data_IF_790863647484
#
_entry.id   IF_790863647484
#
_cell.length_a   1.000
_cell.length_b   1.000
_cell.length_c   1.000
_cell.angle_alpha   90.00
_cell.angle_beta   90.00
_cell.angle_gamma   90.00
#
_symmetry.space_group_name_H-M   'P 1'
#
loop_
_entity.id
_entity.type
_entity.pdbx_description
1 polymer ?
#
# COMPACT_ATOMS: atom_id res chain seq x y z
N UNK A 1 4.54 20.11 3.81
CA UNK A 1 4.26 19.21 2.97
C UNK A 1 2.51 19.00 3.18
N UNK A 2 2.38 18.58 1.72
CA UNK A 2 1.00 18.12 1.86
C UNK A 2 0.67 16.96 1.61
N UNK A 3 -0.47 15.93 2.09
CA UNK A 3 -0.75 14.85 1.59
C UNK A 3 -1.76 14.55 1.62
N UNK A 4 -2.75 14.29 0.48
CA UNK A 4 -3.68 13.95 0.00
C UNK A 4 -4.20 12.02 -0.01
N UNK A 5 -4.77 11.82 1.07
CA UNK A 5 -5.18 10.40 1.34
C UNK A 5 -6.60 10.16 -0.15
N UNK A 6 -6.32 9.46 -1.36
CA UNK A 6 -7.15 8.97 -1.94
C UNK A 6 -7.85 7.64 -1.75
N UNK A 7 -9.17 7.74 -2.43
CA UNK A 7 -9.57 7.18 -2.09
C UNK A 7 -9.41 5.21 -3.20
N UNK A 8 -8.87 4.15 -2.12
CA UNK A 8 -8.25 3.51 -2.68
C UNK A 8 -9.35 1.91 -2.28
N UNK A 9 -9.97 1.54 -2.14
CA UNK A 9 -10.80 0.50 -1.72
C UNK A 9 -9.85 -0.11 -0.53
N UNK A 10 -9.39 -1.96 -0.60
CA UNK A 10 -8.62 -2.07 0.10
C UNK A 10 -6.85 -1.69 0.06
N UNK A 11 -6.79 -0.98 -1.04
CA UNK A 11 -4.92 -0.77 -1.46
C UNK A 11 -4.19 0.84 -0.79
N UNK A 12 -3.53 0.89 -1.56
CA UNK A 12 -2.82 2.13 -1.02
C UNK A 12 -2.95 3.58 -2.35
N UNK A 13 -3.30 4.32 -1.93
CA UNK A 13 -3.27 5.53 -2.87
C UNK A 13 -3.41 6.91 -2.33
N UNK A 14 -1.93 7.82 -2.25
CA UNK A 14 -1.81 8.79 -1.57
C UNK A 14 -0.82 9.72 -2.77
N UNK A 15 -1.30 11.29 -2.77
CA UNK A 15 -0.66 12.26 -3.40
C UNK A 15 0.02 13.54 -2.58
N UNK A 16 1.25 12.99 -2.44
CA UNK A 16 2.13 13.81 -2.09
C UNK A 16 2.38 14.86 -2.78
N UNK A 17 2.90 16.22 -1.48
CA UNK A 17 3.27 17.28 -2.24
C UNK A 17 4.39 18.39 -1.72
N UNK A 18 5.36 17.99 -2.07
CA UNK A 18 6.39 18.48 -1.32
C UNK A 18 7.36 19.41 -1.73
N UNK A 19 6.76 20.74 -1.57
CA UNK A 19 7.56 22.12 -2.12
C UNK A 19 7.36 21.79 -4.30
N UNK A 20 8.18 21.63 -5.13
CA UNK A 20 7.84 21.32 -6.61
C UNK A 20 8.09 20.08 -7.09
N UNK A 21 7.76 19.23 -6.16
CA UNK A 21 8.25 17.93 -6.04
C UNK A 21 6.24 17.49 -6.00
N UNK A 22 5.90 16.04 -6.62
CA UNK A 22 5.00 15.63 -6.53
C UNK A 22 4.70 14.42 -6.80
N UNK A 23 4.23 13.54 -5.45
CA UNK A 23 4.54 11.78 -5.44
C UNK A 23 3.70 11.51 -5.72
N UNK A 24 2.86 10.31 -6.50
CA UNK A 24 1.80 9.63 -5.80
C UNK A 24 2.24 8.18 -5.61
N UNK A 25 1.78 7.68 -4.73
CA UNK A 25 2.38 6.55 -3.77
C UNK A 25 1.38 5.69 -4.26
N UNK A 26 0.94 4.78 -4.50
CA UNK A 26 0.38 4.00 -5.69
C UNK A 26 -0.95 3.98 -6.44
N UNK A 27 -1.43 2.97 -6.61
CA UNK A 27 -3.00 3.62 -7.30
C UNK A 27 -4.31 2.59 -6.54
N UNK A 28 -4.05 2.33 -5.40
CA UNK A 28 -5.57 1.62 -4.89
C UNK A 28 -5.95 0.42 -6.46
N UNK A 29 -7.08 0.15 -5.63
CA UNK A 29 -7.78 -0.63 -6.70
C UNK A 29 -7.93 -0.37 -7.97
N UNK A 30 -8.53 -0.97 -8.95
CA UNK A 30 -8.82 -0.19 -10.27
C UNK A 30 -10.04 0.02 -10.38
N UNK A 31 -10.98 0.27 -9.37
CA UNK A 31 -12.75 0.38 -9.23
C UNK A 31 -12.66 1.60 -8.54
N UNK A 32 -11.72 1.78 -7.50
CA UNK A 32 -11.96 3.23 -6.78
C UNK A 32 -10.68 4.13 -7.42
N UNK A 33 -9.32 3.95 -8.14
CA UNK A 33 -9.16 4.83 -9.13
C UNK A 33 -10.29 5.13 -10.36
N UNK A 34 -10.87 4.30 -10.95
CA UNK A 34 -11.84 4.78 -12.02
C UNK A 34 -12.88 5.63 -11.72
N UNK A 35 -13.48 5.53 -10.44
CA UNK A 35 -14.94 6.10 -10.45
C UNK A 35 -14.39 7.50 -9.50
N UNK A 36 -12.92 7.67 -8.85
CA UNK A 36 -12.98 8.70 -7.83
C UNK A 36 -11.75 9.27 -7.99
N UNK A 37 -10.67 8.67 -8.09
CA UNK A 37 -9.35 8.98 -8.02
C UNK A 37 -8.46 9.55 -9.72
N UNK A 38 -9.43 9.10 -10.98
CA UNK A 38 -9.12 9.46 -11.92
C UNK A 38 -9.43 10.95 -12.50
N UNK A 39 -10.50 11.05 -11.69
CA UNK A 39 -11.72 12.64 -11.78
C UNK A 39 -10.53 13.63 -11.06
N UNK A 40 -10.49 13.03 -9.82
CA UNK A 40 -9.99 13.92 -8.79
C UNK A 40 -7.80 14.36 -9.35
N UNK A 41 -7.34 13.32 -9.89
CA UNK A 41 -6.07 13.80 -10.32
C UNK A 41 -6.20 14.12 -11.70
N UNK A 42 -7.54 14.62 -12.82
CA UNK A 42 -7.39 15.38 -13.79
C UNK A 42 -7.54 16.61 -13.51
N UNK A 43 -8.63 16.52 -12.53
CA UNK A 43 -9.05 17.86 -12.31
C UNK A 43 -7.91 18.84 -11.09
N UNK A 44 -6.78 17.79 -10.61
CA UNK A 44 -5.88 18.27 -10.00
C UNK A 44 -5.09 18.93 -11.09
N UNK A 45 -4.56 18.33 -12.10
CA UNK A 45 -3.97 18.58 -13.04
C UNK A 45 -4.00 19.77 -13.59
N UNK A 46 -5.51 20.21 -14.19
CA UNK A 46 -5.93 20.50 -14.51
C UNK A 46 -5.90 22.59 -14.30
N UNK A 47 -6.62 22.35 -12.66
CA UNK A 47 -6.75 23.22 -11.98
C UNK A 47 -5.31 24.04 -11.42
N UNK A 48 -3.86 23.16 -10.99
CA UNK A 48 -2.45 23.24 -10.83
C UNK A 48 -1.40 23.39 -11.81
N UNK A 49 -1.53 22.89 -12.81
CA UNK A 49 -0.81 22.85 -14.25
C UNK A 49 0.13 21.86 -13.75
N UNK A 50 0.35 21.05 -12.81
CA UNK A 50 1.38 20.28 -11.78
C UNK A 50 1.10 18.96 -12.95
N UNK A 51 2.47 18.34 -12.18
CA UNK A 51 2.51 17.08 -12.76
C UNK A 51 2.82 16.68 -11.69
N UNK A 52 3.31 14.57 -12.17
CA UNK A 52 3.27 13.91 -10.94
C UNK A 52 5.06 14.15 -11.62
N UNK A 53 5.79 14.46 -10.76
CA UNK A 53 7.23 14.11 -10.55
C UNK A 53 7.80 12.25 -10.58
N UNK A 54 6.56 11.80 -9.51
CA UNK A 54 7.25 10.38 -9.50
C UNK A 54 6.30 9.75 -9.07
N UNK A 55 5.37 8.50 -9.82
CA UNK A 55 4.87 7.70 -9.13
C UNK A 55 5.49 6.56 -9.34
N UNK A 56 5.68 6.32 -7.50
CA UNK A 56 6.26 5.39 -6.73
C UNK A 56 5.26 4.11 -6.24
N UNK A 57 5.44 2.76 -6.90
CA UNK A 57 4.57 1.54 -6.39
C UNK A 57 5.60 1.09 -5.75
N UNK A 58 4.87 0.86 -4.42
CA UNK A 58 5.48 0.00 -3.14
C UNK A 58 5.92 -1.49 -3.64
N UNK A 59 5.00 -2.29 -4.10
CA UNK A 59 5.23 -3.89 -4.77
C UNK A 59 4.21 -3.89 -5.48
N UNK A 60 3.97 -5.66 -6.17
CA UNK A 60 3.23 -5.71 -7.38
C UNK A 60 1.58 -6.30 -6.97
N UNK A 61 1.73 -6.15 -5.79
CA UNK A 61 0.32 -6.48 -5.45
C UNK A 61 -1.19 -5.91 -6.20
N UNK A 62 -2.20 -6.36 -6.48
CA UNK A 62 -2.88 -5.60 -7.32
C UNK A 62 -4.31 -4.38 -6.65
N UNK A 63 -3.88 -4.37 -5.22
CA UNK A 63 -3.82 -3.04 -4.57
C UNK A 63 -3.15 -1.83 -4.61
N UNK A 64 -1.96 -2.16 -4.75
CA UNK A 64 -1.27 -1.19 -5.49
C UNK A 64 -0.77 -0.49 -6.53
N UNK A 65 -0.46 -1.37 -7.58
CA UNK A 65 -0.23 -1.47 -9.10
C UNK A 65 -1.41 -1.16 -9.79
N UNK A 66 -2.48 -1.48 -9.88
CA UNK A 66 -3.59 -1.90 -10.84
C UNK A 66 -4.06 -0.50 -10.92
N UNK A 67 -4.35 0.55 -9.58
CA UNK A 67 -4.42 1.49 -10.08
C UNK A 67 -3.89 1.99 -11.14
N UNK A 68 -2.47 2.30 -10.65
CA UNK A 68 -1.51 2.77 -11.75
C UNK A 68 -1.13 2.42 -13.25
N UNK A 69 -1.43 0.92 -13.52
CA UNK A 69 -1.84 0.57 -14.54
C UNK A 69 -3.04 1.31 -15.26
N UNK A 70 -4.03 1.79 -14.68
CA UNK A 70 -5.35 2.50 -14.80
C UNK A 70 -4.87 3.87 -15.52
N UNK A 71 -4.16 4.56 -14.70
CA UNK A 71 -3.32 5.73 -14.56
C UNK A 71 -2.41 5.70 -16.14
N UNK A 72 -1.68 4.18 -16.21
CA UNK A 72 -1.18 4.83 -17.43
C UNK A 72 -2.09 4.79 -18.83
N UNK A 73 -2.63 3.24 -18.64
CA UNK A 73 -4.13 3.42 -19.68
C UNK A 73 -4.69 4.61 -20.28
N UNK A 74 -4.87 5.42 -18.86
CA UNK A 74 -6.12 6.57 -19.34
C UNK A 74 -5.00 7.55 -20.31
N UNK A 75 -3.92 7.24 -19.84
CA UNK A 75 -2.51 8.48 -20.53
C UNK A 75 -2.32 7.91 -22.13
N UNK A 76 -1.99 6.71 -22.27
CA UNK A 76 -2.43 6.18 -23.57
C UNK A 76 -3.30 6.81 -24.66
N UNK A 77 -4.71 6.14 -23.60
CA UNK A 77 -5.96 6.94 -24.34
C UNK A 77 -6.19 8.45 -25.24
N UNK A 78 -5.11 9.26 -23.81
CA UNK A 78 -5.37 10.17 -24.90
C UNK A 78 -4.27 10.85 -25.61
N UNK A 79 -3.37 10.10 -25.54
CA UNK A 79 -1.67 10.25 -27.20
C UNK A 79 -2.50 9.47 -28.18
N UNK A 80 -3.09 8.27 -27.79
CA UNK A 80 -3.95 8.05 -29.10
C UNK A 80 -4.91 8.93 -29.63
N UNK A 81 -5.98 9.69 -28.74
CA UNK A 81 -6.54 10.73 -29.23
C UNK A 81 -5.65 12.01 -30.19
N UNK A 82 -4.79 12.60 -28.76
CA UNK A 82 -3.51 13.79 -29.82
C UNK A 82 -3.27 13.49 -30.99
N UNK A 83 -2.65 11.94 -31.23
CA UNK A 83 -1.96 11.84 -32.32
C UNK A 83 -2.90 11.41 -33.73
N UNK A 84 -4.20 10.67 -33.01
CA UNK A 84 -5.42 10.86 -34.52
C UNK A 84 -6.02 12.46 -34.83
N UNK A 85 -6.22 13.05 -33.51
CA UNK A 85 -6.46 14.52 -33.87
C UNK A 85 -5.16 15.15 -34.73
N UNK A 86 -4.36 15.34 -34.41
CA UNK A 86 -2.71 16.17 -35.08
C UNK A 86 -2.86 15.59 -36.36
N UNK A 87 -3.07 14.23 -36.86
CA UNK A 87 -3.28 13.78 -37.87
C UNK A 87 -4.00 13.66 -38.36
N UNK A 88 -5.38 14.41 -38.77
CA UNK A 88 -6.76 15.07 -39.36
C UNK A 88 -7.77 13.59 -39.20
N UNK A 89 -7.49 12.46 -38.34
CA UNK A 89 -8.38 11.49 -37.92
C UNK A 89 -9.53 11.82 -37.10
N UNK A 90 -10.89 11.57 -37.43
CA UNK A 90 -11.50 11.28 -36.36
C UNK A 90 -11.30 10.62 -35.73
N UNK A 91 -11.50 10.62 -34.07
CA UNK A 91 -11.40 9.90 -33.08
C UNK A 91 -12.61 10.35 -31.77
N UNK A 92 -12.93 9.29 -30.84
CA UNK A 92 -13.45 10.16 -29.78
C UNK A 92 -12.81 10.47 -28.75
N UNK A 93 -13.34 11.78 -28.38
CA UNK A 93 -12.14 12.15 -26.91
C UNK A 93 -12.70 11.38 -25.60
N UNK A 94 -12.02 10.71 -25.12
CA UNK A 94 -11.75 10.18 -23.58
C UNK A 94 -12.86 10.65 -23.33
N UNK A 95 -13.54 9.83 -22.48
CA UNK A 95 -14.60 10.73 -22.06
C UNK A 95 -14.04 11.15 -20.31
N UNK A 96 -13.32 11.28 -20.06
CA UNK A 96 -12.62 11.55 -18.42
C UNK A 96 -11.34 12.66 -18.35
N UNK A 97 -11.26 12.79 -17.89
CA UNK A 97 -10.12 14.40 -17.86
C UNK A 97 -8.97 13.93 -18.38
N UNK A 98 -8.08 14.86 -18.46
CA UNK A 98 -6.79 14.36 -18.68
C UNK A 98 -6.04 13.92 -17.53
N UNK A 99 -5.13 12.76 -17.82
CA UNK A 99 -4.31 12.48 -16.56
C UNK A 99 -3.31 13.70 -15.76
N UNK A 100 -2.50 13.66 -15.10
CA UNK A 100 -1.24 14.37 -14.87
C UNK A 100 -0.29 14.10 -15.93
N UNK A 101 0.90 14.25 -16.39
CA UNK A 101 1.74 13.74 -17.14
C UNK A 101 2.80 13.13 -15.94
N UNK A 102 2.74 11.60 -16.16
CA UNK A 102 4.17 11.49 -15.06
C UNK A 102 5.51 11.00 -16.24
N UNK A 103 6.18 12.07 -15.28
CA UNK A 103 7.99 12.19 -15.19
C UNK A 103 8.70 10.89 -15.28
N UNK A 104 8.29 10.03 -14.35
CA UNK A 104 9.24 8.93 -14.17
C UNK A 104 8.48 7.90 -12.75
N UNK A 105 8.74 6.57 -12.68
CA UNK A 105 8.24 5.70 -12.06
C UNK A 105 9.34 4.56 -11.32
N UNK A 106 9.10 4.14 -10.32
CA UNK A 106 9.78 3.96 -9.21
C UNK A 106 8.79 2.41 -8.99
N UNK A 107 9.20 1.27 -9.30
CA UNK A 107 8.68 0.18 -9.33
C UNK A 107 9.57 -1.15 -9.39
N UNK A 108 9.81 -1.84 -8.34
CA UNK A 108 10.62 -3.16 -8.38
C UNK A 108 9.95 -4.27 -9.61
N UNK A 109 10.04 -3.80 -11.04
CA UNK A 109 9.31 -4.54 -11.82
C UNK A 109 9.48 -6.40 -11.69
N UNK A 110 8.44 -7.05 -12.26
CA UNK A 110 8.33 -8.22 -11.95
C UNK A 110 9.36 -8.94 -12.94
N UNK A 111 9.46 -8.26 -14.46
CA UNK A 111 10.23 -8.65 -14.68
C UNK A 111 11.70 -8.63 -15.10
N UNK A 112 12.20 -7.98 -14.39
CA UNK A 112 13.48 -8.09 -13.45
C UNK A 112 13.81 -8.67 -12.65
N UNK A 113 12.72 -9.63 -11.93
CA UNK A 113 12.84 -10.58 -10.68
C UNK A 113 12.72 -12.29 -11.57
N UNK A 114 11.86 -12.36 -12.52
CA UNK A 114 11.60 -13.54 -13.06
C UNK A 114 11.33 -13.82 -14.47
N UNK A 115 11.93 -14.51 -15.12
CA UNK A 115 11.97 -14.50 -16.93
C UNK A 115 10.78 -15.14 -17.47
N UNK A 116 10.14 -15.68 -16.31
CA UNK A 116 9.23 -17.19 -16.73
C UNK A 116 7.74 -16.77 -16.29
N UNK A 117 7.26 -15.36 -16.16
CA UNK A 117 6.43 -14.53 -15.66
C UNK A 117 4.86 -15.22 -15.84
N UNK A 118 4.58 -15.34 -17.15
CA UNK A 118 3.06 -15.46 -17.73
C UNK A 118 2.43 -16.75 -17.17
N UNK A 119 4.02 -18.24 -16.70
CA UNK A 119 3.49 -19.28 -17.29
C UNK A 119 2.45 -19.14 -14.98
N UNK A 120 3.23 -18.48 -14.39
CA UNK A 120 2.74 -18.02 -13.08
C UNK A 120 1.35 -17.68 -12.77
N UNK A 121 0.93 -16.64 -13.38
CA UNK A 121 -0.40 -16.16 -13.34
C UNK A 121 -1.06 -17.23 -13.37
N UNK A 122 -1.17 -18.08 -14.58
CA UNK A 122 -2.15 -19.25 -15.36
C UNK A 122 -2.43 -20.20 -13.92
N UNK A 123 -1.56 -20.73 -13.53
CA UNK A 123 -1.54 -21.61 -12.82
C UNK A 123 -2.09 -21.59 -11.50
N UNK A 124 -1.70 -20.02 -11.05
CA UNK A 124 -2.43 -19.47 -9.50
C UNK A 124 -3.70 -19.09 -9.78
N UNK A 125 -4.15 -18.52 -10.83
CA UNK A 125 -5.86 -18.45 -11.57
C UNK A 125 -6.22 -19.78 -11.52
N UNK A 126 -5.59 -20.68 -12.09
CA UNK A 126 -6.67 -22.18 -11.60
C UNK A 126 -6.61 -22.62 -10.81
N UNK A 127 -5.95 -22.80 -9.57
CA UNK A 127 -5.96 -23.08 -8.16
C UNK A 127 -7.04 -22.32 -7.49
N UNK A 128 -6.81 -20.88 -7.62
CA UNK A 128 -7.67 -19.69 -6.97
C UNK A 128 -8.95 -20.17 -7.19
N UNK A 129 -9.12 -20.61 -8.69
CA UNK A 129 -11.09 -21.14 -9.23
C UNK A 129 -11.22 -22.74 -8.30
N UNK A 130 -10.38 -23.34 -8.02
CA UNK A 130 -10.35 -24.81 -7.51
C UNK A 130 -10.55 -24.82 -5.91
N UNK A 131 -9.93 -23.64 -5.14
CA UNK A 131 -10.33 -23.42 -3.78
C UNK A 131 -11.17 -22.85 -3.60
N UNK A 132 -11.91 -21.85 -4.81
CA UNK A 132 -12.92 -20.81 -4.20
C UNK A 132 -14.14 -21.58 -4.43
N UNK A 133 -14.92 -23.27 -4.61
CA UNK A 133 -15.70 -23.99 -4.73
C UNK A 133 -15.62 -24.23 -2.91
N UNK A 134 -14.35 -24.40 -2.60
CA UNK A 134 -14.83 -24.65 -0.92
C UNK A 134 -15.72 -23.90 0.19
N UNK A 135 -16.33 -24.83 0.83
CA UNK A 135 -16.99 -23.63 2.04
C UNK A 135 -16.06 -23.58 3.42
N UNK A 136 -14.46 -23.85 3.32
CA UNK A 136 -13.35 -23.62 4.11
C UNK A 136 -13.10 -22.16 3.93
N UNK A 137 -13.71 -21.00 5.00
CA UNK A 137 -13.24 -19.74 5.04
C UNK A 137 -11.60 -19.70 4.99
N UNK A 138 -10.69 -20.71 5.46
CA UNK A 138 -9.23 -20.59 5.37
C UNK A 138 -9.01 -20.58 3.93
N UNK A 139 -9.79 -22.10 3.03
CA UNK A 139 -9.55 -22.34 1.81
C UNK A 139 -9.63 -21.25 0.57
N UNK A 140 -10.96 -20.47 1.30
CA UNK A 140 -11.15 -19.70 0.64
C UNK A 140 -10.72 -17.97 0.94
N UNK A 141 -9.75 -17.76 1.66
CA UNK A 141 -9.01 -16.64 2.05
C UNK A 141 -7.26 -16.68 1.46
N UNK A 142 -7.11 -18.13 0.87
CA UNK A 142 -6.00 -18.61 0.30
C UNK A 142 -6.41 -18.35 -1.46
N UNK A 143 -7.63 -18.58 -1.85
CA UNK A 143 -8.05 -18.60 -2.82
C UNK A 143 -8.21 -17.16 -3.36
N UNK A 144 -8.37 -16.38 -2.59
CA UNK A 144 -8.53 -14.80 -2.91
C UNK A 144 -7.16 -14.38 -3.00
N UNK A 145 -6.02 -14.73 -2.20
CA UNK A 145 -4.48 -14.47 -2.41
C UNK A 145 -4.15 -15.17 -3.55
N UNK A 146 -4.39 -16.03 -4.01
CA UNK A 146 -3.84 -16.89 -5.12
C UNK A 146 -4.33 -15.75 -6.00
N UNK A 147 -6.09 -15.68 -6.18
CA UNK A 147 -6.62 -14.65 -7.13
C UNK A 147 -5.83 -13.25 -7.42
N UNK A 148 -5.31 -12.30 -5.83
CA UNK A 148 -4.89 -11.44 -6.12
C UNK A 148 -3.58 -11.74 -7.00
N UNK A 149 -2.62 -12.37 -6.19
CA UNK A 149 -1.11 -12.74 -7.21
C UNK A 149 -1.18 -13.06 -8.47
N UNK A 150 -2.54 -13.85 -8.90
CA UNK A 150 -2.58 -14.32 -10.55
C UNK A 150 -3.60 -13.39 -11.31
N UNK A 151 -3.96 -11.99 -10.95
CA UNK A 151 -4.26 -10.78 -11.41
C UNK A 151 -3.19 -10.06 -11.32
N UNK A 152 -1.70 -9.64 -10.45
CA UNK A 152 -1.01 -8.96 -9.83
C UNK A 152 0.25 -8.71 -11.11
N UNK A 153 0.21 -10.14 -11.67
CA UNK A 153 1.32 -10.58 -12.62
C UNK A 153 0.99 -10.07 -14.06
N UNK A 154 0.17 -10.59 -14.58
CA UNK A 154 -0.24 -9.40 -16.03
C UNK A 154 -0.07 -7.75 -15.76
N UNK A 155 -1.11 -7.37 -14.65
CA UNK A 155 -0.65 -5.85 -14.31
C UNK A 155 0.63 -5.52 -14.44
N UNK A 156 1.21 -5.99 -13.45
CA UNK A 156 2.86 -5.58 -13.59
C UNK A 156 3.28 -5.61 -14.93
N UNK A 157 3.20 -6.33 -15.14
CA UNK A 157 3.79 -6.57 -16.73
C UNK A 157 3.58 -6.17 -17.72
N UNK A 158 1.84 -5.12 -17.87
CA UNK A 158 1.23 -4.66 -18.75
C UNK A 158 1.75 -2.95 -17.99
N UNK A 159 2.16 -2.55 -16.66
CA UNK A 159 2.95 -1.34 -16.25
C UNK A 159 3.77 -1.35 -17.11
N UNK A 160 4.92 -2.34 -17.24
CA UNK A 160 6.48 -2.37 -17.33
C UNK A 160 6.20 -2.04 -19.18
N UNK A 161 5.47 -2.46 -19.92
CA UNK A 161 4.87 -2.48 -21.59
C UNK A 161 4.68 -1.18 -21.66
N UNK A 162 4.02 -0.43 -20.76
CA UNK A 162 3.33 0.83 -21.08
C UNK A 162 3.97 1.85 -21.05
N UNK A 163 5.30 1.71 -20.03
CA UNK A 163 6.31 3.01 -19.53
C UNK A 163 7.66 2.91 -20.46
N UNK A 164 7.19 1.83 -21.69
CA UNK A 164 9.04 1.42 -22.31
C UNK A 164 8.85 2.42 -23.51
N UNK A 165 9.42 2.53 -24.13
CA UNK A 165 10.42 3.59 -25.28
C UNK A 165 9.32 3.84 -26.43
N UNK A 166 9.15 2.72 -26.69
CA UNK A 166 8.02 2.28 -27.79
C UNK A 166 6.36 2.56 -27.65
N UNK A 167 5.87 2.95 -26.20
CA UNK A 167 4.97 3.44 -25.48
C UNK A 167 5.01 5.03 -25.27
N UNK A 168 4.67 4.92 -23.80
CA UNK A 168 4.60 6.26 -22.73
C UNK A 168 6.37 7.21 -22.55
N UNK A 169 7.28 5.83 -22.79
CA UNK A 169 8.53 6.78 -22.81
C UNK A 169 8.75 7.00 -21.19
N UNK A 170 8.40 6.52 -20.45
CA UNK A 170 8.61 7.07 -19.00
C UNK A 170 9.79 6.18 -18.08
N UNK A 171 10.80 6.76 -17.93
CA UNK A 171 11.63 6.11 -17.04
C UNK A 171 11.56 5.34 -15.77
N UNK A 172 11.52 4.11 -15.64
CA UNK A 172 12.18 3.09 -14.78
C UNK A 172 13.06 3.47 -13.99
N UNK A 173 13.39 3.75 -12.55
CA UNK A 173 14.10 3.52 -11.73
C UNK A 173 15.57 4.88 -11.69
N UNK A 174 15.19 5.35 -12.65
CA UNK A 174 16.28 6.00 -13.20
C UNK A 174 17.48 6.62 -12.30
N UNK A 175 16.65 6.65 -11.12
CA UNK A 175 17.76 7.41 -10.00
C UNK A 175 18.60 5.88 -9.51
N UNK A 176 18.08 4.76 -9.69
CA UNK A 176 18.99 3.69 -9.42
C UNK A 176 19.96 2.80 -10.73
N UNK A 177 20.19 3.87 -11.48
CA UNK A 177 20.72 3.49 -12.46
C UNK A 177 20.01 2.50 -13.91
N UNK A 178 18.61 2.66 -13.52
CA UNK A 178 17.77 1.58 -14.27
C UNK A 178 17.69 -0.02 -13.76
N UNK A 179 18.18 0.14 -12.35
CA UNK A 179 18.52 -1.32 -11.83
C UNK A 179 17.50 -1.36 -10.54
N UNK A 180 16.74 -2.16 -9.88
CA UNK A 180 16.22 -2.50 -8.45
C UNK A 180 16.66 -1.64 -7.81
N UNK A 181 15.34 -0.58 -7.35
CA UNK A 181 15.23 0.42 -6.31
C UNK A 181 15.46 -0.52 -4.45
N UNK A 182 16.20 -0.04 -3.86
CA UNK A 182 16.34 -1.16 -3.15
C UNK A 182 17.59 -0.31 -1.85
N UNK A 183 17.80 -0.46 -0.44
CA UNK A 183 18.62 0.27 -0.16
C UNK A 183 19.91 0.26 -0.35
N UNK A 184 20.95 1.08 -0.67
CA UNK A 184 22.01 1.24 -1.19
C UNK A 184 22.75 2.57 -0.21
N UNK A 185 23.96 2.65 0.26
CA UNK A 185 24.81 3.52 0.48
C UNK A 185 24.10 3.90 1.42
N UNK A 186 24.03 5.40 1.94
CA UNK A 186 23.14 6.94 2.45
C UNK A 186 22.62 7.68 1.92
N UNK A 187 22.56 7.24 0.25
CA UNK A 187 21.80 8.16 -0.52
C UNK A 187 20.93 8.34 -0.41
N UNK A 188 21.26 9.91 -0.49
CA UNK A 188 19.66 10.91 -0.43
C UNK A 188 19.33 10.83 -1.81
N UNK A 189 18.58 10.71 -2.43
CA UNK A 189 17.73 10.69 -3.93
C UNK A 189 17.49 12.30 -3.86
N UNK A 190 17.28 13.24 -5.12
CA UNK A 190 16.75 14.33 -5.02
C UNK A 190 15.91 14.32 -6.36
N UNK A 191 14.34 14.83 -7.17
CA UNK A 191 14.16 14.32 -8.00
C UNK A 191 14.40 15.98 -8.60
N UNK A 192 14.35 16.82 -7.98
CA UNK A 192 14.72 17.70 -8.80
C UNK A 192 15.56 18.73 -8.29
N UNK A 193 16.38 19.72 -9.24
CA UNK A 193 17.41 20.45 -8.65
C UNK A 193 17.42 21.54 -7.34
N UNK A 194 16.32 22.25 -7.15
CA UNK A 194 15.76 23.20 -6.62
C UNK A 194 14.50 22.55 -5.49
N UNK A 195 14.56 21.34 -5.45
CA UNK A 195 13.53 20.80 -4.22
C UNK A 195 14.91 20.59 -3.40
N UNK A 196 14.09 21.00 -2.09
CA UNK A 196 14.76 20.37 0.05
C UNK A 196 14.14 19.20 -0.19
N UNK A 197 13.00 18.61 -0.28
CA UNK A 197 12.47 16.97 -0.34
C UNK A 197 13.60 16.16 -0.50
N UNK A 198 14.79 16.06 0.53
CA UNK A 198 15.58 14.48 0.55
C UNK A 198 14.08 13.37 0.65
N UNK A 199 14.85 12.02 -0.08
CA UNK A 199 14.23 11.11 -0.61
C UNK A 199 15.34 9.74 -0.34
N UNK A 200 14.82 8.94 0.84
CA UNK A 200 16.07 7.71 1.50
C UNK A 200 14.78 6.43 1.01
N UNK A 201 15.58 5.98 0.42
CA UNK A 201 14.89 4.25 0.64
C UNK A 201 15.07 3.58 1.57
N UNK A 202 14.52 3.15 2.69
CA UNK A 202 14.63 2.22 3.46
C UNK A 202 14.11 1.02 3.52
N UNK A 203 13.45 0.24 2.71
CA UNK A 203 13.32 -1.13 2.67
C UNK A 203 12.99 -0.83 0.78
N UNK A 204 12.88 -2.20 0.06
CA UNK A 204 13.45 -3.54 0.72
C UNK A 204 14.95 -3.57 0.62
N UNK A 205 15.96 -4.27 0.91
CA UNK A 205 17.27 -4.79 1.27
C UNK A 205 17.36 -5.63 0.21
N UNK A 206 18.87 -5.62 -0.27
CA UNK A 206 18.83 -7.03 -1.33
C UNK A 206 18.28 -8.36 -0.87
N UNK A 207 18.92 -8.57 0.60
CA UNK A 207 18.54 -10.31 1.03
C UNK A 207 16.92 -10.18 0.50
N UNK A 208 15.64 -9.48 0.53
CA UNK A 208 14.43 -9.50 0.55
C UNK A 208 14.26 -9.97 -0.91
N UNK A 209 14.40 -8.67 -1.62
CA UNK A 209 14.56 -8.79 -2.64
C UNK A 209 14.99 -10.66 -3.52
N UNK A 210 16.01 -11.23 -2.84
CA UNK A 210 16.75 -12.34 -3.02
C UNK A 210 16.04 -13.65 -2.60
N UNK A 211 14.76 -13.81 -1.74
CA UNK A 211 14.30 -14.01 -0.76
C UNK A 211 12.77 -14.23 -2.29
N UNK A 212 12.32 -12.79 -2.20
CA UNK A 212 11.61 -12.95 -3.37
C UNK A 212 11.65 -13.74 -4.69
N UNK A 213 13.14 -13.77 -5.05
CA UNK A 213 13.38 -14.17 -6.31
C UNK A 213 13.42 -15.51 -5.78
N UNK A 214 14.14 -16.48 -5.09
CA UNK A 214 13.76 -17.72 -4.81
C UNK A 214 12.32 -18.06 -4.48
N UNK A 215 11.30 -17.09 -4.18
CA UNK A 215 10.21 -17.99 -4.07
C UNK A 215 9.40 -17.87 -4.95
N UNK A 216 9.74 -17.29 -6.04
CA UNK A 216 9.35 -16.96 -7.40
C UNK A 216 10.35 -18.43 -8.09
N UNK A 217 10.97 -18.70 -7.99
CA UNK A 217 11.90 -19.78 -8.85
C UNK A 217 11.39 -21.19 -7.99
N UNK A 218 11.52 -21.40 -6.82
CA UNK A 218 10.82 -22.35 -6.65
C UNK A 218 9.53 -22.84 -6.74
N UNK A 219 8.49 -21.76 -6.80
CA UNK A 219 7.33 -21.93 -6.96
C UNK A 219 7.45 -22.21 -8.71
N UNK A 220 7.93 -21.72 -9.20
CA UNK A 220 8.27 -22.13 -10.96
C UNK A 220 8.73 -23.45 -11.62
N UNK A 221 9.70 -23.97 -10.27
CA UNK A 221 10.97 -25.33 -10.87
C UNK A 221 10.23 -26.40 -9.80
N UNK A 222 9.00 -26.11 -8.81
CA UNK A 222 7.87 -27.79 -8.60
C UNK A 222 6.77 -28.01 -9.07
N UNK A 223 7.24 -29.11 -9.90
CA UNK A 223 6.10 -30.08 -10.86
C UNK A 223 5.19 -30.12 -9.56
N UNK A 224 5.70 -30.75 -8.59
CA UNK A 224 5.24 -31.89 -7.53
C UNK A 224 4.05 -30.51 -6.12
N UNK A 225 4.77 -29.39 -6.20
CA UNK A 225 3.81 -28.41 -5.50
C UNK A 225 2.91 -27.69 -6.37
N UNK A 226 2.32 -28.32 -7.62
CA UNK A 226 1.42 -28.42 -8.79
C UNK A 226 0.18 -29.56 -8.04
N UNK A 227 0.61 -30.56 -7.15
CA UNK A 227 -0.16 -30.99 -6.56
C UNK A 227 -1.09 -31.07 -4.96
N UNK A 228 -0.90 -30.04 -4.51
CA UNK A 228 -0.93 -29.80 -3.11
C UNK A 228 -2.74 -29.32 -2.69
N UNK A 229 -3.60 -29.92 -3.51
CA UNK A 229 -4.83 -29.93 -3.06
C UNK A 229 -4.96 -31.08 -2.49
N UNK A 230 -4.29 -32.32 -2.99
CA UNK A 230 -4.85 -33.69 -1.88
C UNK A 230 -3.58 -33.32 -0.83
N UNK A 231 -2.84 -32.86 -0.64
CA UNK A 231 -1.44 -33.01 0.56
C UNK A 231 -2.48 -32.07 1.21
N UNK A 232 -3.44 -30.66 0.62
CA UNK A 232 -4.05 -29.88 2.10
C UNK A 232 -5.06 -30.53 2.59
N UNK A 233 -5.54 -30.85 1.30
CA UNK A 233 -6.99 -31.99 1.95
C UNK A 233 -6.44 -33.25 3.41
N UNK A 234 -5.45 -34.02 2.66
CA UNK A 234 -5.06 -34.87 3.20
C UNK A 234 -4.21 -34.13 4.63
N UNK A 235 -3.72 -33.14 4.89
CA UNK A 235 -3.57 -32.49 5.60
C UNK A 235 -4.86 -31.97 6.85
N UNK A 236 -5.79 -31.23 6.29
CA UNK A 236 -6.79 -30.84 6.80
C UNK A 236 -8.00 -31.93 7.36
N UNK A 237 -7.92 -33.07 6.73
CA UNK A 237 -8.85 -34.67 7.16
C UNK A 237 -8.44 -35.11 8.32
N UNK A 238 -6.85 -34.84 8.62
CA UNK A 238 -5.88 -35.52 9.64
C UNK A 238 -5.89 -34.88 10.97
N UNK A 239 -6.13 -33.55 10.43
CA UNK A 239 -5.84 -32.40 11.61
C UNK A 239 -6.92 -31.38 11.95
N UNK A 240 -7.66 -31.41 12.94
CA UNK A 240 -8.16 -29.97 13.22
C UNK A 240 -7.48 -29.16 14.44
N UNK A 241 -6.11 -28.86 13.49
CA UNK A 241 -5.09 -28.20 13.94
C UNK A 241 -4.90 -26.82 13.03
N UNK A 242 -4.26 -25.63 13.76
CA UNK A 242 -3.80 -24.55 13.32
C UNK A 242 -2.82 -24.82 11.78
N UNK A 243 -3.17 -23.85 10.51
CA UNK A 243 -2.40 -24.08 9.43
C UNK A 243 -0.93 -24.16 9.51
N UNK A 244 -0.13 -24.46 8.67
CA UNK A 244 1.22 -24.54 8.52
C UNK A 244 1.54 -23.26 8.22
N UNK A 245 3.15 -23.10 8.63
CA UNK A 245 3.81 -21.77 8.80
C UNK A 245 4.31 -21.26 7.70
N UNK A 246 4.03 -19.87 7.34
CA UNK A 246 4.15 -19.37 5.84
C UNK A 246 2.48 -19.00 5.06
N UNK A 247 1.11 -19.38 6.23
CA UNK A 247 0.20 -18.81 5.57
C UNK A 247 -0.91 -18.08 7.20
N UNK A 248 -0.12 -18.06 8.25
CA UNK A 248 -0.80 -17.62 9.17
C UNK A 248 -2.16 -16.70 9.39
N UNK A 249 -3.07 -17.51 10.42
CA UNK A 249 -3.50 -16.98 11.35
C UNK A 249 -3.18 -17.50 13.07
N UNK A 250 -2.65 -16.70 13.66
CA UNK A 250 -1.57 -16.61 14.83
C UNK A 250 -2.63 -16.47 15.39
N UNK A 251 -2.82 -17.89 16.33
CA UNK A 251 -3.71 -17.91 17.52
C UNK A 251 -2.59 -17.39 19.25
N UNK A 252 -1.45 -16.80 18.77
CA UNK A 252 -0.77 -16.17 19.62
C UNK A 252 -1.27 -14.70 20.34
N UNK A 253 -1.08 -14.37 21.00
CA UNK A 253 -1.33 -12.99 21.25
C UNK A 253 0.14 -11.82 20.68
N UNK A 254 0.74 -12.77 20.23
CA UNK A 254 1.72 -11.65 19.49
C UNK A 254 1.47 -11.31 18.23
N UNK A 255 2.03 -9.86 17.93
CA UNK A 255 1.71 -9.03 16.83
C UNK A 255 2.92 -9.37 16.06
N UNK A 256 3.07 -9.21 14.61
CA UNK A 256 4.08 -8.80 14.28
C UNK A 256 5.05 -9.88 13.56
N UNK A 257 4.19 -11.06 13.67
CA UNK A 257 5.48 -12.44 12.80
C UNK A 257 5.39 -12.37 11.60
N UNK A 258 6.74 -12.15 11.56
CA UNK A 258 7.24 -11.38 10.07
C UNK A 258 7.48 -12.92 9.09
N UNK A 259 7.39 -14.27 10.12
CA UNK A 259 7.33 -15.37 9.08
C UNK A 259 6.05 -15.80 8.35
N UNK A 260 4.97 -14.77 8.67
CA UNK A 260 3.51 -14.86 8.43
C UNK A 260 3.08 -13.89 7.38
N UNK A 261 4.61 -13.13 6.95
CA UNK A 261 4.32 -11.60 5.95
C UNK A 261 4.85 -12.35 4.52
N UNK A 262 3.79 -12.42 3.09
CA UNK A 262 4.63 -12.64 2.16
C UNK A 262 5.62 -12.09 1.81
N UNK A 263 6.48 -12.80 0.60
CA UNK A 263 7.51 -12.50 0.36
C UNK A 263 7.37 -10.89 -0.61
N UNK A 264 6.36 -11.13 -1.38
CA UNK A 264 6.12 -9.77 -2.23
C UNK A 264 5.97 -8.33 -0.97
N UNK A 265 5.38 -8.26 0.13
CA UNK A 265 4.85 -7.60 0.78
C UNK A 265 6.21 -7.41 1.78
N UNK A 266 7.01 -7.95 2.26
CA UNK A 266 9.15 -8.10 2.87
C UNK A 266 9.71 -7.28 1.30
N UNK A 267 9.13 -7.58 -0.01
CA UNK A 267 9.88 -6.62 -0.38
C UNK A 267 9.60 -5.52 -1.14
N UNK A 268 8.42 -4.93 0.05
CA UNK A 268 8.34 -3.31 -0.42
C UNK A 268 9.17 -2.20 -0.50
N UNK A 269 8.88 -1.64 -1.85
CA UNK A 269 9.88 -0.32 -1.60
C UNK A 269 9.05 0.73 -0.02
N UNK A 270 10.41 1.20 0.22
CA UNK A 270 9.43 2.19 1.45
C UNK A 270 10.63 3.06 1.26
N UNK A 271 10.15 4.24 2.16
CA UNK A 271 10.50 5.64 1.80
C UNK A 271 10.42 6.48 3.16
N UNK A 272 11.70 6.75 3.33
CA UNK A 272 11.81 8.19 4.54
C UNK A 272 11.74 9.44 3.63
N UNK A 273 11.19 10.96 3.81
CA UNK A 273 10.86 11.56 3.08
C UNK A 273 11.37 13.08 4.37
N UNK A 274 11.81 13.62 4.14
CA UNK A 274 12.59 14.39 4.20
C UNK A 274 12.58 16.06 3.99
N UNK A 275 11.81 17.03 4.90
CA UNK A 275 12.00 18.17 4.32
C UNK A 275 11.74 19.39 5.21
N UNK A 276 13.38 20.13 5.06
CA UNK A 276 13.57 21.36 6.31
C UNK A 276 12.09 22.09 6.37
N UNK A 277 11.98 22.62 7.31
CA UNK A 277 11.10 23.36 7.90
C UNK A 277 11.19 24.79 7.88
N UNK A 278 10.46 25.75 7.30
CA UNK A 278 10.91 27.16 7.43
C UNK A 278 10.79 27.81 8.58
N UNK A 279 10.34 26.68 9.93
CA UNK A 279 10.45 27.73 11.56
C UNK A 279 11.66 27.04 11.64
N UNK A 280 12.06 26.26 11.24
CA UNK A 280 13.69 25.21 11.66
C UNK A 280 13.40 23.90 11.47
N UNK A 281 14.04 22.73 11.69
CA UNK A 281 13.84 21.16 12.10
C UNK A 281 13.30 20.97 10.48
N UNK A 282 13.10 19.69 10.98
CA UNK A 282 12.75 18.87 9.38
C UNK A 282 11.43 18.42 9.51
N UNK A 283 10.40 18.53 8.47
CA UNK A 283 9.25 17.38 8.42
C UNK A 283 9.84 15.57 7.59
N UNK A 284 9.42 14.95 8.86
CA UNK A 284 9.74 13.62 8.53
C UNK A 284 8.46 13.01 8.17
N UNK A 285 8.54 11.70 7.30
CA UNK A 285 7.23 11.16 6.25
C UNK A 285 7.82 9.63 6.23
N UNK A 286 7.19 8.99 6.95
CA UNK A 286 7.47 7.00 6.79
C UNK A 286 6.54 6.30 5.90
N UNK A 287 7.09 5.87 4.59
CA UNK A 287 6.01 5.44 3.56
C UNK A 287 6.52 3.81 3.79
N UNK A 288 5.59 2.96 4.35
CA UNK A 288 5.92 1.59 4.59
C UNK A 288 5.59 0.67 3.68
N UNK A 289 4.93 1.54 2.87
CA UNK A 289 4.28 -0.11 1.76
C UNK A 289 3.67 -1.13 3.12
N UNK A 290 3.93 -2.59 2.66
CA UNK A 290 3.92 -3.66 3.06
C UNK A 290 4.61 -4.12 4.07
N UNK A 291 5.96 -3.41 4.31
CA UNK A 291 7.57 -4.21 4.57
C UNK A 291 6.76 -4.17 6.43
N UNK A 292 7.80 -5.23 6.92
CA UNK A 292 7.38 -5.36 8.37
C UNK A 292 8.06 -4.72 9.28
N UNK A 293 8.08 -4.29 10.37
CA UNK A 293 8.46 -3.38 11.36
C UNK A 293 10.05 -3.48 11.37
N UNK A 294 10.47 -4.79 11.69
CA UNK A 294 11.81 -4.93 11.66
C UNK A 294 12.48 -4.31 10.66
N UNK A 295 12.04 -4.53 8.96
CA UNK A 295 12.61 -4.26 7.72
C UNK A 295 12.73 -2.48 8.01
N UNK A 296 11.81 -1.85 8.38
CA UNK A 296 11.59 -0.45 8.54
C UNK A 296 12.44 0.14 9.77
N UNK A 297 13.06 -0.39 10.78
CA UNK A 297 13.97 0.06 12.16
C UNK A 297 15.44 -0.31 11.34
N UNK A 298 15.38 -1.39 10.61
CA UNK A 298 16.83 -1.18 10.06
C UNK A 298 16.92 -0.46 8.84
N UNK A 299 16.26 -0.22 8.11
CA UNK A 299 16.28 1.13 7.23
C UNK A 299 16.45 2.31 8.15
N UNK A 300 16.08 2.66 8.48
CA UNK A 300 16.20 4.26 9.54
C UNK A 300 17.54 3.73 10.00
N UNK A 301 17.78 3.12 10.92
CA UNK A 301 19.24 2.65 11.71
C UNK A 301 19.94 2.75 10.14
N UNK A 302 20.03 2.02 9.64
CA UNK A 302 21.13 2.11 8.11
C UNK A 302 20.97 3.91 7.55
N UNK A 303 20.08 4.90 7.57
CA UNK A 303 20.62 5.59 8.06
C UNK A 303 20.57 7.04 8.95
N UNK A 304 21.19 6.51 9.49
CA UNK A 304 21.56 6.83 10.75
C UNK A 304 20.28 7.75 11.13
N UNK A 305 19.08 7.40 11.18
CA UNK A 305 17.76 8.18 11.90
C UNK A 305 17.31 7.59 12.99
N UNK A 306 17.93 6.34 13.14
CA UNK A 306 17.46 5.53 14.25
C UNK A 306 18.76 5.23 14.98
N UNK A 307 19.18 5.51 16.23
CA UNK A 307 20.73 4.59 17.21
C UNK A 307 19.69 3.35 17.65
N UNK A 308 20.77 2.32 18.01
CA UNK A 308 19.83 1.23 18.59
C UNK A 308 19.52 1.56 20.20
N UNK A 309 18.21 0.95 20.12
CA UNK A 309 17.68 0.91 21.66
C UNK A 309 17.18 2.94 21.55
N UNK A 310 17.34 3.75 21.02
CA UNK A 310 16.39 4.80 20.49
C UNK A 310 14.93 4.28 19.84
N UNK A 311 13.94 5.32 20.04
CA UNK A 311 12.94 5.51 18.91
C UNK A 311 12.81 7.13 18.47
N UNK A 312 12.09 7.33 17.96
CA UNK A 312 12.40 8.14 16.38
C UNK A 312 10.83 8.75 16.70
N UNK A 313 10.63 10.38 16.83
CA UNK A 313 9.23 10.86 16.75
C UNK A 313 9.63 11.37 14.86
N UNK A 314 8.39 10.92 14.75
CA UNK A 314 8.00 11.70 13.21
C UNK A 314 6.52 12.62 12.85
N UNK A 315 6.62 13.22 11.58
CA UNK A 315 5.38 13.94 11.66
C UNK A 315 4.06 13.06 10.93
N UNK A 316 4.43 12.27 10.06
CA UNK A 316 3.46 11.83 9.08
C UNK A 316 4.09 9.89 9.34
N UNK A 317 3.71 8.70 9.75
CA UNK A 317 3.47 7.35 9.47
C UNK A 317 2.04 7.09 8.66
N UNK A 318 2.60 6.58 7.75
CA UNK A 318 1.41 5.27 6.87
C UNK A 318 2.12 4.08 7.38
N UNK A 319 0.59 3.36 8.30
CA UNK A 319 0.58 2.77 8.72
C UNK A 319 1.15 1.23 7.82
N UNK A 320 1.59 0.28 8.45
CA UNK A 320 2.57 -0.67 7.14
C UNK A 320 1.53 -1.89 7.00
N UNK A 321 0.83 -2.15 5.30
CA UNK A 321 -0.05 -3.33 5.46
C UNK A 321 -1.65 -2.74 5.91
N UNK A 322 -2.03 -1.63 5.71
CA UNK A 322 -3.37 -1.61 5.69
C UNK A 322 -3.74 -1.66 7.36
N UNK A 323 -2.43 -1.95 8.29
CA UNK A 323 -2.76 -2.41 9.58
C UNK A 323 -2.92 -3.84 10.07
N UNK A 324 -2.07 -4.15 8.86
CA UNK A 324 -2.14 -6.26 9.46
C UNK A 324 -1.33 -6.49 11.04
N UNK A 325 -2.02 -7.52 11.27
CA UNK A 325 -1.58 -7.94 12.42
C UNK A 325 -0.11 -8.75 12.26
N UNK A 326 0.23 -8.84 11.41
CA UNK A 326 1.61 -9.20 10.79
C UNK A 326 2.48 -8.45 10.76
N UNK A 327 2.41 -7.04 10.56
CA UNK A 327 3.64 -6.45 10.16
C UNK A 327 3.99 -5.62 11.10
N UNK A 328 3.05 -5.62 12.07
CA UNK A 328 3.52 -4.20 13.08
C UNK A 328 3.28 -4.98 14.74
N UNK A 329 4.66 -4.84 15.31
CA UNK A 329 4.94 -5.33 16.48
C UNK A 329 4.82 -4.24 17.63
N UNK A 330 4.36 -4.82 19.25
CA UNK A 330 4.64 -3.49 19.88
C UNK A 330 5.53 -3.02 20.41
N UNK A 331 6.86 -3.30 20.25
CA UNK A 331 7.79 -2.78 20.20
C UNK A 331 8.13 -1.56 19.45
N UNK A 332 7.77 -1.72 18.15
CA UNK A 332 7.91 -0.97 16.87
C UNK A 332 6.97 0.26 17.32
N UNK A 333 5.71 -0.10 17.41
CA UNK A 333 4.87 1.42 17.85
C UNK A 333 5.16 2.35 18.84
N UNK A 334 5.99 1.68 20.29
CA UNK A 334 6.84 2.35 20.93
C UNK A 334 7.94 2.53 21.03
N UNK A 335 9.02 2.36 19.24
CA UNK A 335 10.09 3.29 19.04
C UNK A 335 9.76 4.43 18.50
N UNK A 336 8.60 4.13 17.26
CA UNK A 336 8.12 5.32 16.03
C UNK A 336 6.71 5.47 16.60
N UNK A 337 6.91 6.72 16.95
CA UNK A 337 5.83 7.52 16.90
C UNK A 337 5.45 8.90 16.07
N UNK A 338 4.42 9.10 15.43
CA UNK A 338 3.99 10.12 14.68
C UNK A 338 3.37 11.32 15.41
N UNK A 339 3.26 12.35 14.45
CA UNK A 339 1.84 13.31 14.91
C UNK A 339 0.94 12.92 14.41
N UNK A 340 0.55 12.44 12.74
CA UNK A 340 -0.12 11.98 12.41
C UNK A 340 0.00 10.52 11.67
N UNK A 341 -1.07 9.58 12.26
CA UNK A 341 -1.02 8.39 11.27
C UNK A 341 -2.47 8.22 10.26
N UNK A 342 -1.44 7.40 9.03
CA UNK A 342 -2.10 7.16 8.24
C UNK A 342 -2.60 5.90 7.68
N UNK A 343 -3.59 5.59 7.48
CA UNK A 343 -4.08 4.26 7.69
C UNK A 343 -5.09 4.24 6.51
N UNK A 344 -4.64 3.36 5.32
CA UNK A 344 -5.75 3.05 4.10
C UNK A 344 -6.11 1.33 4.23
N UNK A 345 -7.30 1.26 4.62
CA UNK A 345 -8.43 0.25 4.55
C UNK A 345 -9.46 0.41 4.91
N UNK A 346 -10.60 -0.89 4.28
CA UNK A 346 -12.01 -0.53 4.32
C UNK A 346 -12.13 -1.99 5.09
N UNK A 347 -11.50 -2.48 6.02
CA UNK A 347 -12.44 -3.62 6.78
C UNK A 347 -12.33 -5.08 5.98
N UNK A 348 -12.06 -5.16 4.57
CA UNK A 348 -11.23 -6.28 4.12
C UNK A 348 -10.41 -7.10 5.08
N UNK A 349 -10.02 -8.19 4.74
CA UNK A 349 -9.08 -8.98 5.56
C UNK A 349 -9.08 -8.84 6.96
N UNK A 350 -10.10 -8.21 7.12
CA UNK A 350 -9.85 -7.64 8.76
C UNK A 350 -9.01 -6.30 9.02
N UNK A 351 -8.71 -5.46 7.94
CA UNK A 351 -8.05 -4.50 7.80
C UNK A 351 -8.30 -3.22 8.19
N UNK A 352 -8.12 -2.07 9.11
CA UNK A 352 -6.95 -2.40 10.00
C UNK A 352 -7.39 -3.35 11.16
N UNK A 353 -6.61 -4.01 11.76
CA UNK A 353 -6.78 -5.04 12.74
C UNK A 353 -6.35 -4.27 14.17
N UNK A 354 -7.50 -4.42 14.56
CA UNK A 354 -7.98 -3.81 16.25
C UNK A 354 -6.85 -4.09 17.14
N UNK A 355 -6.18 -5.46 17.30
CA UNK A 355 -5.12 -5.42 18.19
C UNK A 355 -3.76 -4.42 17.40
N UNK A 356 -4.00 -4.26 16.34
CA UNK A 356 -2.52 -3.41 15.66
C UNK A 356 -3.39 -1.82 16.32
N UNK A 357 -4.42 -1.41 16.20
CA UNK A 357 -4.98 -0.03 16.67
C UNK A 357 -4.81 -0.05 17.99
N UNK A 358 -5.05 -1.41 18.96
CA UNK A 358 -4.73 -0.90 20.36
C UNK A 358 -3.05 -1.13 20.57
N UNK A 359 -2.54 -1.94 19.85
CA UNK A 359 -1.03 -1.44 20.13
C UNK A 359 -0.80 0.19 20.23
N UNK A 360 -1.08 0.98 18.83
CA UNK A 360 -1.05 2.08 18.82
C UNK A 360 -1.48 3.13 19.56
N UNK A 361 -2.70 2.99 19.92
CA UNK A 361 -3.15 3.37 21.10
C UNK A 361 -1.83 3.57 22.86
N UNK A 362 -2.31 2.28 22.57
CA UNK A 362 -1.30 1.51 23.68
C UNK A 362 0.17 2.72 23.88
N UNK A 363 0.71 2.78 22.82
CA UNK A 363 2.10 3.17 22.83
C UNK A 363 1.94 5.16 22.66
N UNK A 364 0.14 5.62 23.16
CA UNK A 364 0.54 7.00 22.95
C UNK A 364 -0.36 7.64 23.98
N UNK A 365 -0.89 6.51 24.63
CA UNK A 365 -2.42 6.93 25.39
C UNK A 365 -2.29 5.60 26.56
N UNK A 366 -1.47 4.66 26.33
CA UNK A 366 -1.43 3.50 27.40
C UNK A 366 -0.73 3.75 29.20
N UNK A 367 -0.71 2.86 29.66
CA UNK A 367 -0.09 2.83 30.82
C UNK A 367 1.31 3.07 30.72
N UNK A 368 2.47 3.03 32.11
CA UNK A 368 3.58 3.54 31.47
C UNK A 368 4.52 2.43 31.23
N UNK A 369 4.52 1.29 31.40
CA UNK A 369 4.87 0.34 31.11
C UNK A 369 4.80 0.30 29.23
N UNK A 370 3.64 0.26 28.43
CA UNK A 370 3.11 0.45 27.21
C UNK A 370 3.45 1.61 26.56
N UNK A 371 3.87 2.45 26.90
CA UNK A 371 3.68 3.95 26.56
C UNK A 371 5.01 4.13 25.38
N UNK A 372 5.33 4.87 24.60
CA UNK A 372 6.46 5.12 23.89
C UNK A 372 7.43 6.05 25.00
N UNK A 373 8.57 5.70 25.20
CA UNK A 373 9.79 6.29 25.46
C UNK A 373 10.07 8.18 25.27
N UNK A 374 9.43 7.93 23.74
CA UNK A 374 9.84 8.83 22.61
C UNK A 374 9.06 10.38 23.99
N UNK A 375 10.01 11.43 23.52
CA UNK A 375 9.66 12.72 24.48
C UNK A 375 8.21 13.56 24.06
N UNK A 376 8.01 13.31 22.52
CA UNK A 376 6.76 13.56 21.98
C UNK A 376 5.55 12.92 21.93
N UNK A 377 5.94 11.52 22.08
CA UNK A 377 4.48 10.91 22.75
C UNK A 377 3.51 11.05 23.60
N UNK A 378 3.90 11.89 24.70
CA UNK A 378 2.70 13.04 25.24
C UNK A 378 2.11 13.76 24.69
N UNK A 379 2.07 14.21 23.38
CA UNK A 379 1.48 15.55 22.48
C UNK A 379 0.26 14.55 21.93
N UNK A 380 -0.66 15.81 21.46
CA UNK A 380 -1.84 14.69 20.40
C UNK A 380 -1.44 14.56 19.40
N UNK A 381 -2.72 13.82 19.04
CA UNK A 381 -1.87 12.98 17.74
C UNK A 381 -3.45 12.99 17.01
N UNK A 382 -3.13 12.56 15.41
CA UNK A 382 -4.59 12.38 14.73
C UNK A 382 -4.10 10.80 13.88
N UNK A 383 -5.27 10.28 13.88
CA UNK A 383 -5.31 9.02 13.15
C UNK A 383 -6.18 9.32 11.98
N UNK A 384 -5.81 8.65 10.83
CA UNK A 384 -6.45 9.30 9.22
C UNK A 384 -6.92 7.92 8.73
N UNK A 385 -7.80 7.78 8.57
CA UNK A 385 -8.81 6.62 8.07
C UNK A 385 -9.46 6.80 6.17
N UNK A 386 -8.34 6.30 5.21
CA UNK A 386 -8.80 6.74 4.18
C UNK A 386 -10.19 6.18 3.84
N UNK A 387 -10.74 5.68 4.88
CA UNK A 387 -12.50 4.94 4.85
C UNK A 387 -13.14 4.90 6.00
N UNK A 388 -14.78 5.08 5.97
CA UNK A 388 -15.72 4.94 6.94
C UNK A 388 -16.64 4.12 6.22
N UNK A 389 -17.33 3.60 7.68
CA UNK A 389 -18.43 3.18 7.63
C UNK A 389 -19.84 4.26 6.51
N UNK A 390 -19.67 5.23 6.83
CA UNK A 390 -20.36 5.77 6.33
C UNK A 390 -20.04 5.92 4.42
N UNK A 391 -18.27 6.48 4.48
CA UNK A 391 -18.83 5.78 2.46
C UNK A 391 -18.55 4.38 2.01
N UNK A 392 -18.69 3.58 2.82
CA UNK A 392 -19.04 2.00 2.62
C UNK A 392 -20.44 1.54 2.26
N UNK A 393 -21.54 2.32 3.05
CA UNK A 393 -22.46 2.15 2.86
C UNK A 393 -23.19 3.06 1.51
N UNK A 394 -22.06 3.87 0.99
CA UNK A 394 -22.87 4.45 0.36
C UNK A 394 -22.27 3.93 -1.23
N UNK A 395 -21.33 3.24 -1.00
CA UNK A 395 -20.92 2.04 -1.91
C UNK A 395 -21.53 0.79 -1.83
N UNK A 396 -22.53 0.30 -0.91
CA UNK A 396 -22.89 -0.62 -0.75
C UNK A 396 -24.62 -0.02 -1.45
N UNK A 397 -24.89 0.64 -1.09
CA UNK A 397 -26.43 1.51 -1.93
C UNK A 397 -26.14 1.51 -3.64
N UNK A 398 -24.56 2.34 -3.59
CA UNK A 398 -24.60 1.92 -5.29
C UNK A 398 -24.31 0.51 -6.18
N UNK A 399 -23.64 -0.43 -5.31
CA UNK A 399 -23.58 -1.25 -5.80
C UNK A 399 -25.15 -2.22 -5.46
N UNK A 400 -26.47 -2.01 -4.75
CA UNK A 400 -27.72 -2.47 -5.06
C UNK A 400 -28.52 -2.06 -6.15
N UNK A 401 -27.76 -0.34 -6.27
CA UNK A 401 -28.34 0.16 -8.01
C UNK A 401 -27.85 -0.57 -8.79
N UNK A 402 -26.75 -0.81 -8.74
CA UNK A 402 -26.21 -1.60 -10.24
C UNK A 402 -26.70 -2.92 -9.92
N UNK A 403 -26.69 -4.20 -9.06
CA UNK A 403 -27.08 -5.45 -9.07
C UNK A 403 -28.60 -6.18 -8.11
N UNK A 404 -28.83 -5.31 -8.10
CA UNK A 404 -30.04 -5.34 -7.40
C UNK A 404 -30.15 -5.87 -5.66
N UNK A 405 -29.00 -6.74 -5.38
CA UNK A 405 -28.88 -7.48 -4.36
C UNK A 405 -27.60 -6.62 -3.64
N UNK A 406 -27.67 -6.76 -2.25
CA UNK A 406 -26.29 -6.42 -1.63
C UNK A 406 -25.18 -7.32 -1.52
N UNK A 407 -24.03 -6.69 -1.72
CA UNK A 407 -22.73 -7.19 -1.00
C UNK A 407 -22.62 -7.57 0.19
N UNK A 408 -22.17 -9.36 0.14
CA UNK A 408 -21.96 -9.43 1.54
C UNK A 408 -20.58 -9.37 1.72
N UNK A 409 -19.93 -9.10 0.82
CA UNK A 409 -17.99 -8.32 1.29
C UNK A 409 -18.40 -7.72 1.97
N UNK A 410 -19.20 -6.29 1.16
CA UNK A 410 -19.21 -4.93 1.69
C UNK A 410 -20.03 -4.96 3.12
N UNK A 411 -20.99 -5.70 3.45
CA UNK A 411 -21.54 -5.84 4.89
C UNK A 411 -20.51 -6.37 5.80
N UNK A 412 -19.71 -7.50 5.32
CA UNK A 412 -18.70 -7.77 6.12
C UNK A 412 -17.86 -6.43 6.34
N UNK A 413 -16.99 -5.77 5.67
CA UNK A 413 -16.17 -4.53 5.50
C UNK A 413 -17.03 -3.75 6.64
N UNK A 414 -18.27 -3.54 6.25
CA UNK A 414 -18.86 -1.99 7.22
C UNK A 414 -18.82 -2.65 8.44
N UNK A 415 -19.33 -4.20 8.68
CA UNK A 415 -19.20 -4.66 10.36
C UNK A 415 -18.44 -4.30 11.15
N UNK A 416 -16.99 -4.52 10.49
CA UNK A 416 -15.68 -4.65 10.61
C UNK A 416 -15.06 -3.49 11.31
N UNK A 417 -15.88 -1.86 10.26
CA UNK A 417 -15.30 -0.38 10.08
C UNK A 417 -16.08 -0.09 11.09
N UNK A 418 -17.32 -0.44 11.31
CA UNK A 418 -17.91 -0.23 12.73
C UNK A 418 -17.34 -0.33 14.26
N UNK A 419 -16.90 -1.62 14.27
CA UNK A 419 -15.75 -1.67 14.98
C UNK A 419 -14.83 -1.04 15.29
N UNK A 420 -13.54 -0.68 14.20
CA UNK A 420 -12.60 -0.08 14.44
C UNK A 420 -13.08 1.79 14.81
N UNK A 421 -14.06 2.24 14.28
CA UNK A 421 -14.81 3.12 14.45
C UNK A 421 -14.85 3.61 15.79
N UNK A 422 -15.64 2.54 16.37
CA UNK A 422 -16.28 2.35 18.03
C UNK A 422 -14.72 2.44 18.76
N UNK A 423 -14.03 1.72 18.29
CA UNK A 423 -12.93 1.33 19.42
C UNK A 423 -12.10 3.20 19.48
N UNK A 424 -11.94 3.25 17.89
CA UNK A 424 -11.09 4.72 17.91
C UNK A 424 -11.97 5.76 18.62
N UNK A 425 -13.29 5.77 18.53
CA UNK A 425 -14.31 6.83 19.58
C UNK A 425 -14.21 7.03 20.76
N UNK A 426 -14.52 5.73 21.46
CA UNK A 426 -14.36 5.18 22.55
C UNK A 426 -12.89 5.40 23.33
N UNK A 427 -11.25 5.45 22.81
CA UNK A 427 -10.47 5.85 22.92
C UNK A 427 -10.56 7.33 22.68
N UNK A 428 -10.83 8.18 21.75
CA UNK A 428 -10.81 9.63 21.91
C UNK A 428 -11.83 9.93 23.05
N UNK A 429 -12.93 9.70 23.65
CA UNK A 429 -14.03 10.12 24.63
C UNK A 429 -13.03 9.65 25.74
N UNK A 430 -12.31 8.83 26.27
CA UNK A 430 -11.43 8.53 27.52
C UNK A 430 -10.30 9.71 27.21
N UNK A 431 -10.05 10.00 26.38
CA UNK A 431 -8.45 11.05 25.94
C UNK A 431 -8.72 12.07 25.28
N UNK A 432 -9.72 13.02 25.68
CA UNK A 432 -10.18 14.37 24.96
C UNK A 432 -8.98 15.49 24.79
N UNK A 433 -8.97 15.86 23.52
CA UNK A 433 -7.64 16.70 23.19
C UNK A 433 -6.48 16.05 22.85
N UNK A 434 -6.34 15.08 22.95
CA UNK A 434 -5.04 13.55 23.04
C UNK A 434 -5.45 13.00 21.54
N UNK A 435 -6.21 12.86 21.46
CA UNK A 435 -6.78 11.60 20.34
C UNK A 435 -7.48 12.49 19.31
N UNK A 436 -7.28 13.08 18.17
CA UNK A 436 -7.72 13.35 16.93
C UNK A 436 -8.39 11.94 15.86
N UNK A 437 -9.30 12.40 15.21
CA UNK A 437 -9.78 11.24 14.37
C UNK A 437 -10.32 11.66 12.92
N UNK A 438 -9.60 11.72 12.01
CA UNK A 438 -10.20 11.87 10.74
C UNK A 438 -10.61 10.94 9.62
N UNK A 439 -11.38 10.81 8.93
CA UNK A 439 -11.88 9.79 8.07
C UNK A 439 -12.63 10.08 7.13
N UNK A 440 -12.58 9.52 6.13
CA UNK A 440 -13.39 9.78 4.66
C UNK A 440 -14.49 9.37 4.37
N UNK A 441 -15.59 10.71 4.12
CA UNK A 441 -16.77 10.61 4.05
C UNK A 441 -17.51 10.70 2.89
N UNK A 442 -16.41 11.51 1.85
CA UNK A 442 -16.90 11.73 0.23
C UNK A 442 -15.63 12.42 -0.41
N UNK A 443 -15.07 13.19 0.15
CA UNK A 443 -13.77 13.75 -0.62
C UNK A 443 -12.78 13.38 0.09
N UNK A 444 -11.56 13.05 -1.10
CA UNK A 444 -10.35 12.70 -0.56
C UNK A 444 -9.68 13.76 1.11
N UNK A 445 -9.72 13.02 2.03
CA UNK A 445 -8.78 14.16 3.15
C UNK A 445 -7.06 14.23 2.87
N UNK A 446 -7.16 15.94 2.75
CA UNK A 446 -6.18 16.79 3.01
C UNK A 446 -5.80 17.64 3.98
N UNK A 447 -4.04 16.79 4.03
CA UNK A 447 -3.63 16.70 5.71
C UNK A 447 -2.38 17.70 4.94
N UNK A 448 -2.33 18.94 6.32
CA UNK A 448 -1.18 20.04 5.61
C UNK A 448 0.33 19.57 6.82
N UNK A 449 1.14 19.34 6.83
CA UNK A 449 2.42 18.92 7.78
C UNK A 449 3.41 20.01 8.16
#
# INVERSE_FOLDING_TARGET
MKITLLPSDKGDCLLIEAGSVTILADGGMPGSYASEVRGYLGKWAEDTGKQLDLVYVSHVDQDHIAGVLQLLEDTVQWRVFDHKHANGQSSGKPPFRRPPRVKRIWHNAFKLMVDESEAIGTVLAARANTLSSSANPSLLRLADAFRSIANSIPEAIKVSRRIAADQLNIPLNGEFGKLLAMVRGHEVISLAANSSLAIRVIGPFEKDLEVLRKYWKNWLSNPKKAGSLRDLEEWLEENDGPIPPGFGVSIDDELGHRKDVTEPNLASLMLLLEEPKASGGVTRVIMTGDGHADDILAGLTHHGRLADGAGLHVDVLKLQHHGSEHNLHRAFARRITADHYLICANGKDKNPDLRVLEVLLDSRLGVADKLSPNAEAGQPFTIWLNCSTHYLDKQQAAYIAKKGTRSTELDKNIAHMKAVEALLAEAKQQNPGRLKLKSLKASPLELEV
#
